data_IF_185532849189
#
_entry.id   IF_185532849189
#
_cell.length_a   1.000
_cell.length_b   1.000
_cell.length_c   1.000
_cell.angle_alpha   90.00
_cell.angle_beta   90.00
_cell.angle_gamma   90.00
#
_symmetry.space_group_name_H-M   'P 1'
#
loop_
_entity.id
_entity.type
_entity.pdbx_description
1 polymer ?
#
# COMPACT_ATOMS: atom_id res chain seq x y z
N UNK A 1 -20.07 -1.02 1.42
CA UNK A 1 -18.55 -1.79 1.63
C UNK A 1 -17.16 -1.16 0.74
N UNK A 2 -17.56 -0.95 -0.58
CA UNK A 2 -15.83 -0.33 -0.96
C UNK A 2 -15.35 1.39 0.13
N UNK A 3 -16.14 1.29 1.09
CA UNK A 3 -16.02 2.84 1.78
C UNK A 3 -14.73 2.00 2.80
N UNK A 4 -15.73 1.30 3.10
CA UNK A 4 -14.49 0.42 4.36
C UNK A 4 -13.74 -0.51 3.96
N UNK A 5 -13.11 -1.32 2.50
CA UNK A 5 -11.79 -1.43 1.76
C UNK A 5 -10.84 -0.19 1.83
N UNK A 6 -11.38 0.96 1.35
CA UNK A 6 -10.64 2.29 1.27
C UNK A 6 -10.42 3.19 2.86
N UNK A 7 -11.32 3.10 4.06
CA UNK A 7 -11.02 3.49 5.03
C UNK A 7 -10.42 3.49 5.78
N UNK A 8 -9.79 1.45 5.94
CA UNK A 8 -9.45 0.42 6.81
C UNK A 8 -7.54 0.95 6.43
N UNK A 9 -6.92 0.57 4.89
CA UNK A 9 -5.60 1.19 4.99
C UNK A 9 -5.18 2.43 4.96
N UNK A 10 -6.57 3.84 4.75
CA UNK A 10 -6.25 5.20 5.08
C UNK A 10 -6.34 5.58 6.88
N UNK A 11 -7.11 4.47 7.67
CA UNK A 11 -6.87 4.80 8.93
C UNK A 11 -5.72 3.69 9.23
N UNK A 12 -4.88 3.01 8.77
CA UNK A 12 -3.39 2.09 9.34
C UNK A 12 -2.55 2.91 8.83
N UNK A 13 -2.67 3.80 7.99
CA UNK A 13 -1.39 4.91 7.06
C UNK A 13 -1.84 5.56 7.84
N UNK A 14 -2.39 6.55 8.60
CA UNK A 14 -2.58 7.74 9.28
C UNK A 14 -2.09 7.25 10.63
N UNK A 15 -2.55 6.09 11.08
CA UNK A 15 -2.04 5.62 12.62
C UNK A 15 -0.73 5.52 12.78
N UNK A 16 0.01 5.08 11.46
CA UNK A 16 1.65 4.74 11.25
C UNK A 16 1.81 5.99 11.33
N UNK A 17 1.48 7.01 10.66
CA UNK A 17 1.80 8.16 10.54
C UNK A 17 2.42 9.23 11.72
N UNK A 18 1.00 9.10 12.27
CA UNK A 18 1.31 9.78 14.14
C UNK A 18 2.42 8.85 14.59
N UNK A 19 2.20 8.07 14.94
CA UNK A 19 3.19 6.50 16.02
C UNK A 19 4.54 6.94 15.09
N UNK A 20 4.86 7.22 14.25
CA UNK A 20 6.47 6.92 13.62
C UNK A 20 6.91 8.80 13.76
N UNK A 21 5.55 9.83 13.83
CA UNK A 21 6.47 11.70 13.63
C UNK A 21 7.44 11.97 14.63
N UNK A 22 6.78 11.21 16.01
CA UNK A 22 8.02 11.04 17.38
C UNK A 22 9.23 10.62 16.89
N UNK A 23 8.98 9.16 16.52
CA UNK A 23 10.92 8.51 16.19
C UNK A 23 11.42 9.44 15.12
N UNK A 24 10.96 9.68 14.03
CA UNK A 24 11.63 10.79 12.77
C UNK A 24 12.02 11.80 13.45
N UNK A 25 11.43 12.67 13.59
CA UNK A 25 11.87 13.84 14.82
C UNK A 25 13.54 13.69 15.31
N UNK A 26 13.97 12.84 15.98
CA UNK A 26 14.36 12.67 16.70
C UNK A 26 15.86 12.13 15.85
N UNK A 27 15.38 11.40 14.34
CA UNK A 27 16.62 10.54 13.64
C UNK A 27 17.80 12.07 13.11
N UNK A 28 19.10 11.32 13.24
CA UNK A 28 19.96 12.25 12.44
C UNK A 28 19.32 12.08 11.05
N UNK A 29 19.67 13.05 9.56
CA UNK A 29 19.30 13.40 8.55
C UNK A 29 19.39 12.17 7.41
N UNK A 30 20.65 11.39 7.96
CA UNK A 30 21.05 10.61 6.93
C UNK A 30 20.26 8.95 7.09
N UNK A 31 19.92 8.62 8.76
CA UNK A 31 19.26 7.78 9.43
C UNK A 31 17.39 8.32 9.24
N UNK A 32 16.88 9.38 8.66
CA UNK A 32 15.80 9.82 8.46
C UNK A 32 15.62 9.52 6.82
N UNK A 33 16.51 9.78 6.14
CA UNK A 33 16.28 9.50 4.43
C UNK A 33 16.32 7.72 4.47
N UNK A 34 17.12 7.16 5.08
CA UNK A 34 16.84 5.62 5.46
C UNK A 34 15.50 5.01 5.46
N UNK A 35 14.80 5.55 6.42
CA UNK A 35 14.00 5.67 7.36
C UNK A 35 12.91 6.10 6.33
N UNK A 36 12.60 6.47 5.58
CA UNK A 36 11.61 7.13 4.23
C UNK A 36 11.95 6.57 2.99
N UNK A 37 13.31 5.97 3.10
CA UNK A 37 12.64 4.59 1.62
C UNK A 37 12.58 3.71 1.54
N UNK A 38 13.02 3.18 3.01
CA UNK A 38 12.52 1.44 3.24
C UNK A 38 10.90 1.64 3.74
N UNK A 39 10.29 3.05 4.55
CA UNK A 39 9.34 2.72 4.79
C UNK A 39 8.19 2.86 3.39
N UNK A 40 9.28 3.31 2.28
CA UNK A 40 8.38 4.33 0.85
C UNK A 40 8.41 2.41 -0.16
N UNK A 41 9.76 2.01 0.37
CA UNK A 41 10.03 0.78 -0.61
C UNK A 41 9.03 -0.80 -0.03
N UNK A 42 9.15 -0.48 1.40
CA UNK A 42 8.73 -1.94 2.05
C UNK A 42 7.13 -2.31 1.75
N UNK A 43 5.99 -1.02 2.16
CA UNK A 43 4.73 -1.19 1.63
C UNK A 43 4.62 -1.59 -0.30
N UNK A 44 5.19 -1.38 -0.57
CA UNK A 44 5.71 -1.17 -2.60
C UNK A 44 5.81 -2.87 -2.75
N UNK A 45 6.79 -3.19 -2.32
CA UNK A 45 7.33 -4.67 -2.69
C UNK A 45 6.59 -5.80 -1.62
N UNK A 46 5.78 -5.61 -0.77
CA UNK A 46 4.94 -6.07 0.00
C UNK A 46 3.36 -5.99 -0.81
N UNK A 47 2.85 -5.07 -1.74
CA UNK A 47 1.84 -5.03 -2.39
C UNK A 47 2.21 -5.74 -4.11
N UNK A 48 3.48 -5.84 -4.52
CA UNK A 48 3.91 -6.34 -5.58
C UNK A 48 3.73 -8.25 -5.11
N UNK A 49 4.52 -8.15 -4.34
CA UNK A 49 4.71 -9.62 -3.94
C UNK A 49 3.50 -10.65 -3.38
N UNK A 50 2.11 -9.94 -3.04
CA UNK A 50 0.68 -10.26 -2.54
C UNK A 50 0.20 -10.57 -4.13
N UNK A 51 0.33 -9.26 -4.60
CA UNK A 51 -0.17 -9.66 -6.01
C UNK A 51 0.49 -10.87 -6.80
N UNK A 52 1.43 -10.87 -7.00
CA UNK A 52 2.29 -11.99 -7.68
C UNK A 52 2.01 -13.23 -7.05
N UNK A 53 1.97 -13.50 -5.45
CA UNK A 53 1.38 -14.49 -4.95
C UNK A 53 -0.55 -15.11 -5.19
N UNK A 54 -1.17 -13.77 -5.67
CA UNK A 54 -2.46 -13.92 -6.28
C UNK A 54 -3.06 -13.91 -7.65
N UNK A 55 -1.52 -13.80 -8.04
CA UNK A 55 -1.57 -14.42 -10.29
C UNK A 55 -2.18 -15.54 -10.53
N UNK A 56 -2.20 -16.86 -9.52
CA UNK A 56 -2.69 -17.46 -9.91
C UNK A 56 -3.71 -18.32 -9.50
N UNK A 57 -4.41 -17.39 -8.49
CA UNK A 57 -5.54 -17.25 -8.21
C UNK A 57 -6.65 -16.16 -9.25
N UNK A 58 -6.49 -15.15 -9.49
CA UNK A 58 -6.70 -14.70 -10.64
C UNK A 58 -6.80 -15.08 -12.32
N UNK A 59 -6.14 -15.86 -12.55
CA UNK A 59 -5.94 -16.67 -13.25
C UNK A 59 -7.30 -17.90 -13.50
N UNK A 60 -7.40 -18.67 -12.57
CA UNK A 60 -8.29 -19.27 -12.18
C UNK A 60 -9.79 -18.76 -12.17
N UNK A 61 -9.83 -17.54 -12.07
CA UNK A 61 -11.45 -16.79 -11.58
C UNK A 61 -11.64 -16.19 -13.14
N UNK A 62 -10.26 -15.54 -13.93
CA UNK A 62 -10.57 -15.58 -15.21
C UNK A 62 -11.04 -16.84 -15.90
N UNK A 63 -10.22 -17.56 -16.01
CA UNK A 63 -10.53 -19.19 -16.35
C UNK A 63 -12.12 -19.15 -16.23
N UNK A 64 -12.64 -19.12 -14.98
CA UNK A 64 -14.01 -19.81 -14.49
C UNK A 64 -15.08 -18.58 -15.17
N UNK A 65 -14.32 -17.38 -15.01
CA UNK A 65 -15.31 -16.16 -15.97
C UNK A 65 -15.62 -16.52 -17.08
N UNK A 66 -14.31 -17.13 -18.28
CA UNK A 66 -14.38 -17.26 -18.96
C UNK A 66 -15.19 -18.40 -19.98
N UNK A 67 -15.14 -19.20 -19.00
CA UNK A 67 -16.51 -20.54 -19.39
C UNK A 67 -17.78 -20.25 -18.85
N UNK A 68 -18.16 -19.33 -18.08
CA UNK A 68 -19.14 -18.87 -18.03
C UNK A 68 -19.68 -18.45 -19.41
N UNK A 69 -19.19 -17.85 -19.99
CA UNK A 69 -19.53 -17.19 -20.89
C UNK A 69 -19.70 -15.19 -20.74
N UNK A 70 -18.89 -15.15 -19.88
CA UNK A 70 -18.85 -13.64 -18.96
C UNK A 70 -18.03 -12.74 -19.90
N UNK A 71 -18.74 -11.75 -20.47
CA UNK A 71 -18.16 -10.86 -20.77
C UNK A 71 -17.15 -10.13 -20.13
N UNK A 72 -17.51 -9.59 -18.72
CA UNK A 72 -16.82 -8.45 -17.92
C UNK A 72 -16.16 -9.21 -17.05
N UNK A 73 -14.65 -9.78 -17.13
CA UNK A 73 -14.58 -10.18 -16.07
C UNK A 73 -13.29 -9.62 -15.32
N UNK A 74 -14.22 -8.32 -14.58
CA UNK A 74 -13.04 -6.77 -14.28
C UNK A 74 -13.04 -7.27 -12.60
N UNK A 75 -14.06 -8.44 -12.06
CA UNK A 75 -13.69 -8.71 -10.64
C UNK A 75 -12.46 -9.48 -10.51
N UNK A 76 -11.70 -10.64 -11.76
CA UNK A 76 -10.47 -11.18 -10.98
C UNK A 76 -8.64 -10.30 -11.39
N UNK A 77 -9.82 -9.10 -12.04
CA UNK A 77 -8.68 -8.00 -12.37
C UNK A 77 -8.48 -7.16 -10.83
N UNK A 78 -9.40 -6.90 -10.14
CA UNK A 78 -9.26 -6.23 -8.72
C UNK A 78 -8.50 -7.19 -7.73
N UNK A 79 -8.45 -8.24 -8.17
CA UNK A 79 -7.59 -9.22 -7.08
C UNK A 79 -6.29 -9.04 -7.03
N UNK A 80 -5.87 -8.62 -8.73
CA UNK A 80 -4.06 -8.36 -8.64
C UNK A 80 -3.76 -6.93 -8.29
N UNK A 81 -5.07 -5.85 -8.86
CA UNK A 81 -4.85 -4.32 -8.90
C UNK A 81 -4.99 -3.68 -7.04
N UNK A 82 -5.82 -4.55 -6.08
CA UNK A 82 -6.37 -4.05 -4.88
C UNK A 82 -4.56 -4.20 -3.52
N UNK A 83 -4.21 -5.25 -4.23
CA UNK A 83 -2.60 -5.16 -3.29
C UNK A 83 -1.56 -3.90 -3.85
N UNK A 84 -1.61 -3.76 -5.06
CA UNK A 84 -0.74 -2.93 -5.79
C UNK A 84 -1.41 -1.37 -5.11
N UNK A 85 -2.38 -0.72 -5.62
CA UNK A 85 -3.08 0.34 -5.05
C UNK A 85 -2.73 0.46 -3.45
N UNK A 86 -3.14 -0.65 -2.59
CA UNK A 86 -2.64 -0.91 -1.19
C UNK A 86 -1.54 -0.17 -0.81
N UNK A 87 -0.78 -1.14 -1.66
CA UNK A 87 1.03 -0.95 -1.51
C UNK A 87 1.63 0.78 -1.54
N UNK A 88 0.89 1.37 -2.72
CA UNK A 88 1.03 2.49 -3.24
C UNK A 88 0.70 3.47 -2.44
N UNK A 89 -0.59 3.41 -2.03
CA UNK A 89 -1.33 4.28 -1.17
C UNK A 89 -0.46 4.53 0.45
N UNK A 90 0.03 2.80 0.92
CA UNK A 90 0.77 2.90 2.20
C UNK A 90 2.27 3.37 2.06
N UNK A 91 2.75 3.77 1.14
CA UNK A 91 4.26 4.45 0.67
C UNK A 91 3.94 5.34 0.00
N UNK A 92 2.89 6.38 -0.55
CA UNK A 92 2.78 7.51 -0.48
C UNK A 92 2.24 7.98 1.10
N UNK A 93 1.42 7.73 1.52
CA UNK A 93 1.14 8.32 3.26
C UNK A 93 2.37 8.20 3.91
N UNK A 94 3.86 6.91 3.50
CA UNK A 94 4.77 7.52 4.61
C UNK A 94 5.53 8.36 4.24
N UNK A 95 5.87 8.43 2.98
CA UNK A 95 6.15 9.70 2.66
C UNK A 95 6.04 10.96 3.34
N UNK A 96 4.66 11.37 2.70
CA UNK A 96 4.51 12.46 3.42
C UNK A 96 4.29 12.42 5.25
N UNK A 97 3.87 11.88 5.60
CA UNK A 97 4.30 11.62 6.79
C UNK A 97 5.16 11.68 7.16
N UNK A 98 6.85 11.29 6.21
CA UNK A 98 8.42 11.23 6.92
C UNK A 98 8.48 12.96 6.54
N UNK A 99 7.84 13.61 5.43
CA UNK A 99 8.45 15.07 4.84
C UNK A 99 7.56 16.19 5.94
N UNK A 100 6.51 15.51 6.03
CA UNK A 100 5.74 16.55 7.38
C UNK A 100 6.29 16.51 8.71
N UNK A 101 7.15 15.11 9.46
CA UNK A 101 7.92 14.87 10.32
C UNK A 101 9.11 15.94 10.21
N UNK A 102 9.50 16.01 9.39
CA UNK A 102 10.96 16.65 8.69
C UNK A 102 11.07 18.26 8.80
N UNK A 103 9.44 18.73 8.35
CA UNK A 103 9.05 20.23 7.82
C UNK A 103 8.81 20.40 9.62
N UNK A 104 8.37 20.07 9.92
CA UNK A 104 7.60 20.17 11.80
C UNK A 104 8.81 20.58 12.79
N UNK A 105 10.07 20.03 12.46
CA UNK A 105 11.76 19.89 13.36
C UNK A 105 11.61 21.62 13.75
N UNK A 106 11.80 21.85 15.04
CA UNK A 106 12.22 23.25 15.51
C UNK A 106 13.66 23.59 15.49
#
# INVERSE_FOLDING_TARGET
MIALYIALPALIGAGLAIAIRARLARLRLLTWMGAALIGTGLPLLAGQLISLALSGTADARMTECQLAGGADCGQATMIMVLPLVAGLSAGLGWLAGAVTALLSRP
#
